data_IF_389722627095
#
_entry.id   IF_389722627095
#
_cell.length_a   1.000
_cell.length_b   1.000
_cell.length_c   1.000
_cell.angle_alpha   90.00
_cell.angle_beta   90.00
_cell.angle_gamma   90.00
#
_symmetry.space_group_name_H-M   'P 1'
#
loop_
_entity.id
_entity.type
_entity.pdbx_description
1 polymer ?
#
# COMPACT_ATOMS: atom_id res chain seq x y z
N UNK A 1 -0.37 -11.58 -19.32
CA UNK A 1 0.66 -12.33 -19.47
C UNK A 1 1.10 -11.53 -17.88
N UNK A 2 2.06 -12.17 -17.01
CA UNK A 2 2.56 -11.51 -15.77
C UNK A 2 3.18 -10.53 -15.89
N UNK A 3 4.15 -10.37 -16.93
CA UNK A 3 5.41 -9.61 -17.21
C UNK A 3 5.61 -8.24 -17.87
N UNK A 4 4.35 -7.69 -17.92
CA UNK A 4 3.62 -6.28 -18.22
C UNK A 4 3.75 -5.73 -16.85
N UNK A 5 4.56 -5.53 -16.49
CA UNK A 5 4.83 -4.54 -14.90
C UNK A 5 4.72 -3.03 -15.33
N UNK A 6 4.97 -2.77 -16.40
CA UNK A 6 5.08 -1.24 -16.95
C UNK A 6 3.10 -0.71 -16.97
N UNK A 7 2.56 -1.39 -17.48
CA UNK A 7 1.07 -1.59 -17.36
C UNK A 7 0.82 -1.51 -15.71
N UNK A 8 0.86 -2.57 -15.22
CA UNK A 8 0.29 -2.79 -14.14
C UNK A 8 0.93 -1.42 -12.80
N UNK A 9 2.29 -0.92 -12.88
CA UNK A 9 2.97 -0.22 -12.28
C UNK A 9 1.76 1.69 -12.61
N UNK A 10 1.67 1.79 -13.86
CA UNK A 10 0.62 2.65 -14.91
C UNK A 10 -0.85 2.81 -14.32
N UNK A 11 -1.43 1.85 -13.77
CA UNK A 11 -2.56 1.27 -13.85
C UNK A 11 -2.84 1.77 -12.18
N UNK A 12 -2.09 2.58 -11.21
CA UNK A 12 -2.38 2.65 -10.00
C UNK A 12 -2.27 4.24 -10.36
N UNK A 13 -3.20 5.27 -9.87
CA UNK A 13 -3.23 6.59 -9.03
C UNK A 13 -2.40 6.46 -7.71
N UNK A 14 -1.77 7.41 -7.60
CA UNK A 14 -1.06 7.93 -6.62
C UNK A 14 -1.40 9.47 -6.07
N UNK A 15 -1.64 9.71 -5.00
CA UNK A 15 -1.44 11.08 -4.55
C UNK A 15 -1.06 10.97 -3.11
N UNK A 16 -0.55 12.38 -2.60
CA UNK A 16 0.31 12.61 -1.11
C UNK A 16 -0.52 13.89 -0.88
N UNK A 17 -1.37 13.96 -0.45
CA UNK A 17 -2.29 14.91 0.63
C UNK A 17 -1.87 15.27 2.23
N UNK A 18 -1.95 16.84 2.68
CA UNK A 18 -1.33 17.51 3.50
C UNK A 18 -2.82 16.94 4.55
N UNK A 19 -2.94 16.61 6.04
CA UNK A 19 -4.37 16.78 6.55
C UNK A 19 -3.75 17.08 7.91
N UNK A 20 -4.44 17.13 8.92
CA UNK A 20 -4.19 17.26 10.53
C UNK A 20 -5.09 15.99 10.62
N UNK A 21 -4.22 14.96 11.51
CA UNK A 21 -5.20 13.84 12.44
C UNK A 21 -5.17 14.08 13.64
N UNK A 22 -5.99 14.01 14.45
CA UNK A 22 -6.36 14.14 16.17
C UNK A 22 -5.40 15.26 15.99
N UNK A 23 -5.09 16.51 16.12
CA UNK A 23 -5.04 18.12 16.19
C UNK A 23 -2.89 18.06 15.89
N UNK A 24 -2.73 16.79 14.96
CA UNK A 24 -1.65 16.95 14.70
C UNK A 24 -1.07 16.92 13.30
N UNK A 25 -0.26 17.35 12.55
CA UNK A 25 0.33 16.83 11.13
C UNK A 25 0.80 16.09 10.61
N UNK A 26 -0.30 15.29 9.77
CA UNK A 26 -0.38 14.06 8.72
C UNK A 26 0.28 14.09 7.54
N UNK A 27 0.43 13.01 6.75
CA UNK A 27 0.33 13.23 5.79
C UNK A 27 -0.66 11.81 4.94
N UNK A 28 -1.52 11.99 3.85
CA UNK A 28 -1.97 10.82 3.16
C UNK A 28 -1.45 10.45 1.83
N UNK A 29 -0.98 9.13 2.11
CA UNK A 29 -0.68 8.66 1.10
C UNK A 29 -2.25 7.34 0.53
N UNK A 30 -1.87 7.81 -1.19
CA UNK A 30 -3.57 7.66 -1.59
C UNK A 30 -2.94 6.86 -2.70
N UNK A 31 -3.68 5.90 -3.05
CA UNK A 31 -3.38 4.24 -4.02
C UNK A 31 -4.91 4.19 -4.36
N UNK A 32 -4.83 4.39 -5.78
CA UNK A 32 -6.26 3.84 -6.65
C UNK A 32 -5.88 2.79 -7.74
N UNK A 33 -6.52 1.93 -7.72
CA UNK A 33 -6.60 0.90 -8.64
C UNK A 33 -8.21 0.27 -9.14
N UNK A 34 -8.13 -0.05 -10.67
CA UNK A 34 -9.57 -0.71 -10.71
C UNK A 34 -9.16 -2.24 -11.13
N UNK A 35 -9.81 -2.92 -10.54
CA UNK A 35 -9.87 -4.56 -10.55
C UNK A 35 -10.82 -5.13 -11.49
N UNK A 36 -10.44 -6.09 -12.21
CA UNK A 36 -11.41 -6.95 -13.06
C UNK A 36 -12.60 -7.80 -12.13
N UNK A 37 -13.33 -6.98 -11.16
CA UNK A 37 -14.02 -7.99 -10.62
C UNK A 37 -14.91 -7.33 -9.75
N UNK A 38 -16.33 -8.32 -9.22
CA UNK A 38 -17.52 -7.33 -8.61
C UNK A 38 -17.16 -6.66 -7.48
N UNK A 39 -17.66 -5.92 -7.19
CA UNK A 39 -17.13 -5.20 -5.40
C UNK A 39 -17.53 -5.62 -4.17
N UNK A 40 -18.58 -6.52 -4.24
CA UNK A 40 -18.26 -7.52 -3.13
C UNK A 40 -17.36 -8.92 -3.79
N UNK A 41 -16.93 -8.85 -4.20
CA UNK A 41 -15.79 -10.12 -4.67
C UNK A 41 -14.29 -9.57 -4.35
N UNK A 42 -14.26 -8.02 -4.36
CA UNK A 42 -13.17 -7.53 -3.82
C UNK A 42 -13.15 -7.24 -2.83
N UNK A 43 -14.39 -6.75 -1.71
CA UNK A 43 -14.45 -6.56 -0.56
C UNK A 43 -13.89 -7.95 0.21
N UNK A 44 -14.51 -9.13 0.17
CA UNK A 44 -14.23 -10.31 0.28
C UNK A 44 -12.55 -11.01 -0.09
N UNK A 45 -12.12 -10.28 -0.74
CA UNK A 45 -10.70 -10.60 -1.14
C UNK A 45 -9.63 -9.62 -0.34
N UNK A 46 -10.08 -8.75 0.38
CA UNK A 46 -9.39 -7.49 0.82
C UNK A 46 -9.50 -8.03 2.38
N UNK A 47 -10.86 -8.51 3.00
CA UNK A 47 -11.47 -8.87 4.36
C UNK A 47 -11.71 -9.83 4.26
N UNK A 48 -11.65 -11.22 4.17
CA UNK A 48 -11.84 -12.42 4.20
C UNK A 48 -10.27 -13.31 4.99
N UNK A 49 -10.19 -13.51 5.74
CA UNK A 49 -8.92 -14.02 6.32
C UNK A 49 -8.09 -15.33 5.14
N UNK A 50 -9.43 -15.51 4.88
CA UNK A 50 -9.15 -17.03 4.17
C UNK A 50 -8.78 -16.34 2.72
N UNK A 51 -9.13 -15.55 2.49
CA UNK A 51 -8.49 -15.18 1.03
C UNK A 51 -7.65 -14.13 0.85
N UNK A 52 -8.01 -13.36 1.91
CA UNK A 52 -6.65 -12.44 2.36
C UNK A 52 -4.94 -13.24 2.11
N UNK A 53 -5.14 -14.22 2.82
CA UNK A 53 -3.99 -14.91 3.53
C UNK A 53 -3.39 -15.59 1.92
N UNK A 54 -3.93 -15.48 0.88
CA UNK A 54 -3.71 -16.45 -0.82
C UNK A 54 -2.44 -15.10 -1.21
N UNK A 55 -3.20 -14.29 -1.01
CA UNK A 55 -1.70 -12.60 -1.77
C UNK A 55 -1.31 -11.76 -0.43
N UNK A 56 -1.78 -12.00 0.79
CA UNK A 56 -1.19 -10.61 1.65
C UNK A 56 -1.00 -11.30 2.66
N UNK A 57 -0.37 -10.89 3.72
CA UNK A 57 -0.37 -11.47 5.06
C UNK A 57 -1.17 -12.22 5.63
N UNK A 58 -0.98 -13.46 6.36
CA UNK A 58 -1.77 -14.22 7.70
C UNK A 58 -2.42 -13.06 8.41
N UNK A 59 -3.70 -12.68 8.37
CA UNK A 59 -4.65 -12.09 9.80
C UNK A 59 -5.07 -12.71 10.82
N UNK A 60 -4.86 -12.72 12.28
CA UNK A 60 -5.30 -13.19 13.03
C UNK A 60 -6.33 -12.20 14.38
N UNK A 61 -7.18 -12.54 15.00
CA UNK A 61 -7.64 -11.82 16.23
C UNK A 61 -8.93 -11.94 16.04
N UNK A 62 -9.73 -10.41 16.68
CA UNK A 62 -11.15 -9.89 16.95
C UNK A 62 -11.22 -9.44 15.84
N UNK A 63 -11.78 -9.85 14.56
CA UNK A 63 -11.99 -8.99 13.30
C UNK A 63 -13.35 -8.78 13.39
N UNK A 64 -13.36 -7.57 14.01
CA UNK A 64 -15.12 -6.57 13.96
C UNK A 64 -14.52 -5.73 14.72
N UNK A 65 -15.63 -4.41 14.49
CA UNK A 65 -15.27 -3.09 14.93
C UNK A 65 -15.07 -3.63 16.19
N UNK A 66 -14.20 -2.81 16.86
CA UNK A 66 -13.55 -2.86 18.31
C UNK A 66 -12.65 -3.36 18.44
N UNK A 67 -12.79 -4.57 17.48
CA UNK A 67 -11.75 -5.91 17.99
C UNK A 67 -10.32 -5.63 17.40
N UNK A 68 -9.41 -6.02 17.75
CA UNK A 68 -8.11 -5.94 17.27
C UNK A 68 -7.11 -7.70 16.51
N UNK A 69 -6.21 -6.64 15.27
CA UNK A 69 -5.85 -7.56 14.61
C UNK A 69 -4.50 -7.56 14.55
N UNK A 70 -3.94 -8.94 13.93
CA UNK A 70 -2.55 -8.49 13.78
C UNK A 70 -2.16 -9.97 12.55
N UNK A 71 -1.21 -8.55 11.33
CA UNK A 71 -0.91 -9.44 10.42
C UNK A 71 1.09 -10.23 10.86
N UNK A 72 0.92 -11.18 10.49
CA UNK A 72 1.99 -12.23 10.77
C UNK A 72 3.33 -11.75 10.10
N UNK A 73 4.04 -11.22 12.02
CA UNK A 73 5.28 -10.65 11.34
C UNK A 73 5.48 -9.68 10.77
N UNK A 74 3.87 -8.56 10.55
CA UNK A 74 3.97 -6.77 10.35
C UNK A 74 3.36 -6.19 11.14
N UNK A 75 2.43 -5.20 10.96
CA UNK A 75 1.93 -4.92 12.17
C UNK A 75 0.44 -5.45 12.81
N UNK A 76 0.16 -4.76 13.64
CA UNK A 76 -0.96 -4.78 14.58
C UNK A 76 -2.06 -3.79 14.31
N UNK A 77 -3.29 -3.92 15.04
CA UNK A 77 -3.89 -2.65 15.26
C UNK A 77 -5.49 -3.05 15.94
N UNK A 78 -6.54 -1.78 15.97
CA UNK A 78 -7.68 -1.89 15.81
C UNK A 78 -8.79 -1.58 14.72
N UNK A 79 -9.87 -2.78 14.79
CA UNK A 79 -10.42 -2.04 13.58
C UNK A 79 -11.13 -1.46 14.15
N UNK A 80 -11.66 -0.17 13.23
CA UNK A 80 -12.20 1.23 13.56
C UNK A 80 -13.57 1.28 13.20
N UNK A 81 -14.01 0.94 11.91
CA UNK A 81 -14.99 0.77 11.32
C UNK A 81 -15.00 0.01 10.34
N UNK A 82 -16.33 -0.53 10.02
CA UNK A 82 -16.30 -1.65 8.87
C UNK A 82 -17.74 -1.38 8.60
N UNK A 83 -18.01 -0.82 7.27
CA UNK A 83 -19.03 -1.16 6.85
C UNK A 83 -19.15 -1.54 5.55
N UNK A 84 -19.47 -3.01 4.68
CA UNK A 84 -19.63 -4.24 4.00
C UNK A 84 -20.68 -4.03 2.75
N UNK A 85 -20.47 -3.65 1.49
CA UNK A 85 -18.72 -4.23 1.20
C UNK A 85 -17.71 -3.21 0.52
N UNK A 86 -17.75 -1.89 1.30
CA UNK A 86 -17.72 -0.44 0.91
C UNK A 86 -16.34 0.46 1.51
N UNK A 87 -16.69 0.01 3.13
CA UNK A 87 -15.50 0.90 3.25
C UNK A 87 -14.65 -0.06 4.88
N UNK A 88 -13.64 -0.04 5.09
CA UNK A 88 -12.98 -0.30 5.96
C UNK A 88 -11.63 0.78 6.61
N UNK A 89 -12.01 0.87 7.80
CA UNK A 89 -10.48 1.74 8.51
C UNK A 89 -10.15 0.84 9.90
N UNK A 90 -9.08 1.15 9.93
CA UNK A 90 -8.18 0.56 10.93
C UNK A 90 -6.64 1.01 11.60
N UNK A 91 -6.73 1.36 12.74
CA UNK A 91 -5.41 1.75 13.08
C UNK A 91 -4.27 0.99 12.53
N UNK A 92 -2.75 0.95 12.49
CA UNK A 92 -1.98 0.42 11.56
C UNK A 92 -0.56 0.92 12.72
N UNK A 93 -0.27 -0.22 13.39
CA UNK A 93 0.90 -0.09 14.82
C UNK A 93 1.95 -1.08 14.16
N UNK A 94 2.63 -0.91 14.06
CA UNK A 94 3.92 -1.14 13.60
C UNK A 94 5.87 -0.18 13.82
N UNK A 95 6.70 -1.21 13.82
CA UNK A 95 7.63 -0.52 14.65
C UNK A 95 7.78 0.64 15.90
N UNK A 96 6.67 0.67 16.97
CA UNK A 96 6.27 1.00 17.97
C UNK A 96 5.95 3.03 17.68
N UNK A 97 5.64 2.65 16.35
CA UNK A 97 4.66 3.82 15.83
C UNK A 97 3.03 3.16 15.67
N UNK A 98 2.24 4.51 15.30
CA UNK A 98 1.04 4.16 14.94
C UNK A 98 0.36 5.36 13.99
N UNK A 99 -0.26 4.77 12.84
CA UNK A 99 -0.86 5.63 11.70
C UNK A 99 -2.50 4.85 11.62
N UNK A 100 -2.77 5.18 10.55
CA UNK A 100 -4.33 4.90 10.19
C UNK A 100 -4.47 4.40 8.50
N UNK A 101 -5.50 2.99 8.08
CA UNK A 101 -5.23 3.15 7.26
C UNK A 101 -6.49 2.86 6.78
N UNK A 102 -7.32 3.38 5.94
CA UNK A 102 -8.61 3.45 5.34
C UNK A 102 -8.88 2.79 3.74
N UNK A 103 -9.62 2.02 3.55
CA UNK A 103 -9.88 0.80 2.32
C UNK A 103 -11.20 1.13 2.08
N UNK A 104 -11.73 2.19 0.78
CA UNK A 104 -12.89 2.16 0.08
C UNK A 104 -12.44 1.42 -1.39
N UNK A 105 -14.17 1.00 -1.32
CA UNK A 105 -14.17 0.17 -2.61
C UNK A 105 -15.62 0.95 -3.16
N UNK A 106 -15.04 0.86 -4.19
CA UNK A 106 -16.54 1.64 -5.40
C UNK A 106 -16.44 0.77 -6.67
N UNK A 107 -17.78 0.56 -6.77
CA UNK A 107 -18.30 -0.19 -8.22
C UNK A 107 -18.27 0.81 -9.33
N UNK A 108 -17.55 0.65 -10.56
CA UNK A 108 -17.03 0.95 -12.13
C UNK A 108 -18.32 0.38 -12.75
N UNK A 109 -18.70 -1.09 -12.99
CA UNK A 109 -19.63 -1.77 -13.26
C UNK A 109 -19.74 -3.06 -12.45
N UNK A 110 -20.88 -3.89 -13.21
CA UNK A 110 -21.09 -5.07 -12.38
C UNK A 110 -19.76 -6.40 -12.17
N UNK A 111 -18.92 -5.69 -13.30
CA UNK A 111 -17.53 -6.71 -12.80
C UNK A 111 -16.36 -5.91 -12.96
N UNK A 112 -16.80 -4.69 -12.68
CA UNK A 112 -15.21 -3.62 -11.96
C UNK A 112 -15.72 -2.90 -11.17
N UNK A 113 -14.39 -2.58 -10.30
CA UNK A 113 -14.58 -2.18 -9.24
C UNK A 113 -13.28 -1.48 -8.47
N UNK A 114 -13.45 -0.14 -8.43
CA UNK A 114 -12.45 0.80 -7.99
C UNK A 114 -11.98 0.22 -6.41
N UNK A 115 -10.72 -0.11 -5.87
CA UNK A 115 -10.28 -0.18 -4.82
C UNK A 115 -9.38 1.34 -4.61
N UNK A 116 -9.39 2.03 -3.28
CA UNK A 116 -8.53 3.21 -2.71
C UNK A 116 -8.26 2.94 -1.57
N UNK A 117 -7.03 2.93 -1.44
CA UNK A 117 -5.76 2.72 0.02
C UNK A 117 -5.84 4.24 0.31
N UNK A 118 -6.15 4.38 1.54
CA UNK A 118 -5.58 5.66 1.87
C UNK A 118 -4.87 4.74 3.35
N UNK A 119 -3.30 5.25 3.27
CA UNK A 119 -2.43 5.52 4.65
C UNK A 119 -2.54 7.04 5.22
N UNK A 120 -3.20 7.05 6.22
CA UNK A 120 -2.28 8.45 6.52
C UNK A 120 -1.07 8.06 8.04
N UNK A 121 0.09 9.34 8.17
CA UNK A 121 0.80 8.63 8.33
C UNK A 121 1.22 10.39 9.03
N UNK A 122 1.44 10.11 10.52
CA UNK A 122 2.16 11.10 10.93
C UNK A 122 3.33 11.53 10.37
N UNK A 123 3.81 13.13 10.18
CA UNK A 123 5.20 13.71 9.72
C UNK A 123 6.42 13.36 10.84
N UNK A 124 6.60 11.96 11.27
CA UNK A 124 7.78 12.00 11.97
C UNK A 124 9.21 11.88 11.28
N UNK A 125 10.41 11.23 11.61
CA UNK A 125 12.05 11.12 11.51
C UNK A 125 11.52 10.13 10.04
N UNK A 126 10.92 9.06 10.17
CA UNK A 126 10.69 8.28 9.51
C UNK A 126 10.21 8.85 8.01
N UNK A 127 9.21 9.28 8.18
CA UNK A 127 8.83 10.47 6.99
C UNK A 127 9.31 11.20 6.37
N UNK A 128 9.74 12.02 7.22
CA UNK A 128 10.88 13.20 6.65
C UNK A 128 12.00 12.30 5.83
N UNK A 129 13.01 11.16 6.46
CA UNK A 129 13.66 10.45 5.56
C UNK A 129 13.00 9.51 4.37
N UNK A 130 11.81 9.28 4.15
CA UNK A 130 11.65 8.21 3.13
C UNK A 130 10.46 8.64 2.03
N UNK A 131 10.01 9.96 2.70
CA UNK A 131 8.59 10.65 2.41
C UNK A 131 7.64 9.38 1.81
N UNK A 132 6.55 9.91 1.07
CA UNK A 132 5.40 9.00 0.51
C UNK A 132 6.38 7.54 0.55
N UNK A 133 7.55 6.96 0.01
CA UNK A 133 8.29 6.01 -0.06
C UNK A 133 7.91 5.26 1.44
N UNK A 134 8.06 6.04 2.44
CA UNK A 134 7.84 5.17 3.81
C UNK A 134 6.63 4.23 3.76
N UNK A 135 5.84 4.14 2.84
CA UNK A 135 4.50 3.51 3.17
C UNK A 135 4.11 2.91 1.88
N UNK A 136 4.09 4.02 1.12
CA UNK A 136 3.22 3.75 -0.80
C UNK A 136 4.10 2.73 -1.07
N UNK A 137 5.71 2.52 -1.32
CA UNK A 137 5.84 1.52 -2.49
C UNK A 137 5.59 -0.29 -1.68
N UNK A 138 5.30 -0.17 -0.71
CA UNK A 138 4.94 -2.24 0.12
C UNK A 138 3.61 -1.70 -0.60
N UNK A 139 2.80 -0.66 -0.14
CA UNK A 139 1.28 -0.71 -0.61
C UNK A 139 1.08 -1.24 -2.28
N UNK A 140 2.20 -0.49 -3.35
CA UNK A 140 2.00 -0.81 -4.73
C UNK A 140 2.26 -2.61 -4.90
N UNK A 141 3.14 -2.88 -3.84
CA UNK A 141 3.83 -3.95 -3.39
C UNK A 141 2.64 -5.50 -3.61
N UNK A 142 1.49 -4.67 -2.11
CA UNK A 142 0.45 -5.62 -2.46
C UNK A 142 -0.65 -5.07 -3.32
N UNK A 143 -0.71 -4.24 -3.83
CA UNK A 143 -1.95 -4.09 -4.96
C UNK A 143 -1.36 -5.01 -6.17
N UNK A 144 -0.15 -5.06 -6.55
CA UNK A 144 0.23 -6.28 -7.82
C UNK A 144 0.05 -7.07 -7.32
N UNK A 145 0.28 -7.70 -5.97
CA UNK A 145 0.09 -9.13 -5.25
C UNK A 145 -1.47 -9.40 -5.80
N UNK A 146 -2.06 -8.19 -5.42
CA UNK A 146 -3.83 -8.48 -5.45
C UNK A 146 -4.06 -9.03 -7.15
N UNK A 147 -3.24 -8.23 -8.10
CA UNK A 147 -4.09 -8.65 -9.29
C UNK A 147 -3.61 -10.04 -9.44
N UNK A 148 -2.52 -10.58 -9.59
CA UNK A 148 -1.79 -11.60 -9.26
C UNK A 148 -2.93 -13.10 -8.71
N UNK A 149 -3.51 -12.24 -7.81
CA UNK A 149 -4.41 -13.11 -6.97
C UNK A 149 -5.94 -13.42 -7.80
N UNK A 150 -6.35 -11.86 -8.99
CA UNK A 150 -7.42 -12.06 -9.66
C UNK A 150 -7.35 -12.60 -10.96
N UNK A 151 -5.98 -12.57 -11.60
CA UNK A 151 -5.55 -12.37 -13.03
C UNK A 151 -5.51 -14.66 -13.03
N UNK A 152 -4.51 -15.00 -12.22
CA UNK A 152 -4.02 -16.49 -12.71
C UNK A 152 -4.59 -17.48 -11.05
N UNK A 153 -4.96 -16.62 -10.37
CA UNK A 153 -5.07 -17.11 -8.62
C UNK A 153 -4.04 -17.49 -7.97
N UNK A 154 -3.01 -17.02 -8.28
CA UNK A 154 -1.40 -17.50 -7.98
C UNK A 154 -1.15 -17.19 -6.09
N UNK A 155 -0.55 -18.10 -6.21
CA UNK A 155 0.20 -17.49 -4.35
C UNK A 155 0.74 -16.10 -4.20
N UNK A 156 0.86 -15.97 -2.94
CA UNK A 156 1.57 -14.02 -2.65
C UNK A 156 2.74 -13.78 -3.04
N UNK A 157 2.81 -13.22 -3.43
CA UNK A 157 4.29 -12.61 -4.44
C UNK A 157 5.34 -12.94 -3.78
N UNK A 158 6.75 -13.98 -3.67
CA UNK A 158 7.70 -13.47 -2.89
C UNK A 158 8.48 -12.10 -2.86
N UNK A 159 8.71 -11.43 -2.42
CA UNK A 159 8.85 -9.67 -2.19
C UNK A 159 10.33 -10.11 -2.18
N UNK A 160 11.07 -10.91 -1.49
CA UNK A 160 12.69 -11.17 -1.67
C UNK A 160 12.91 -11.46 -2.81
N UNK A 161 12.48 -12.59 -3.42
CA UNK A 161 12.72 -13.51 -5.34
C UNK A 161 12.32 -12.08 -6.27
N UNK A 162 11.17 -11.50 -5.68
CA UNK A 162 10.82 -10.19 -6.99
C UNK A 162 11.53 -9.09 -6.75
N UNK A 163 12.12 -8.51 -5.51
CA UNK A 163 12.59 -7.41 -5.26
C UNK A 163 14.34 -7.52 -5.92
N UNK A 164 14.73 -8.93 -5.98
CA UNK A 164 15.92 -9.01 -5.71
C UNK A 164 16.14 -9.38 -8.06
N UNK A 165 15.09 -9.11 -8.20
CA UNK A 165 15.08 -9.64 -10.20
C UNK A 165 14.83 -8.68 -10.83
N UNK A 166 15.28 -8.28 -12.07
CA UNK A 166 15.18 -7.64 -13.51
C UNK A 166 14.09 -6.64 -13.14
N UNK A 167 13.07 -7.55 -13.32
CA UNK A 167 11.57 -6.72 -13.40
C UNK A 167 11.13 -6.07 -11.98
N UNK A 168 11.22 -6.96 -11.10
CA UNK A 168 10.92 -6.22 -9.58
C UNK A 168 12.08 -5.03 -9.43
N UNK A 169 13.27 -5.12 -9.76
CA UNK A 169 13.98 -3.91 -9.25
C UNK A 169 13.32 -2.83 -10.42
N UNK A 170 12.85 -2.79 -11.47
CA UNK A 170 12.38 -1.94 -12.55
C UNK A 170 10.90 -1.29 -11.53
N UNK A 171 10.12 -2.56 -11.49
CA UNK A 171 9.00 -1.88 -11.00
C UNK A 171 9.04 -0.71 -9.89
N UNK A 172 9.88 -1.53 -8.38
CA UNK A 172 10.10 -0.95 -7.63
C UNK A 172 10.99 0.68 -7.47
N UNK A 173 11.57 0.77 -8.71
CA UNK A 173 12.30 1.93 -9.11
C UNK A 173 10.96 2.81 -9.87
N UNK A 174 10.40 2.42 -10.60
CA UNK A 174 9.06 3.07 -10.89
C UNK A 174 8.07 3.95 -10.11
N UNK A 175 7.46 2.62 -9.32
CA UNK A 175 6.96 3.04 -8.07
C UNK A 175 7.39 4.35 -7.04
N UNK A 176 9.23 3.99 -6.83
CA UNK A 176 9.52 5.16 -6.43
C UNK A 176 9.43 6.30 -6.80
N UNK A 177 9.96 6.97 -7.90
CA UNK A 177 9.48 7.43 -9.11
C UNK A 177 8.11 8.33 -9.27
N UNK A 178 7.35 7.26 -9.13
CA UNK A 178 5.71 7.96 -8.70
C UNK A 178 5.57 8.59 -7.67
N UNK A 179 5.91 7.79 -6.47
CA UNK A 179 5.91 8.13 -5.20
C UNK A 179 6.28 9.81 -5.45
N UNK A 180 7.83 10.47 -6.08
CA UNK A 180 8.34 11.38 -5.90
C UNK A 180 7.42 12.12 -6.82
N UNK A 181 7.28 11.98 -7.87
CA UNK A 181 6.18 12.92 -8.31
C UNK A 181 5.29 13.52 -7.43
N UNK A 182 4.50 12.24 -7.20
CA UNK A 182 3.04 12.68 -6.04
C UNK A 182 3.83 13.87 -4.66
N UNK A 183 5.12 13.62 -4.41
CA UNK A 183 5.20 14.16 -3.21
C UNK A 183 6.01 15.70 -4.02
N UNK A 184 6.13 15.87 -5.17
CA UNK A 184 6.34 17.33 -5.29
C UNK A 184 5.13 17.48 -5.93
N UNK A 185 3.83 16.95 -6.29
CA UNK A 185 3.26 17.61 -6.79
C UNK A 185 2.08 18.22 -5.46
N UNK A 186 2.17 17.05 -4.32
CA UNK A 186 1.53 18.06 -3.25
C UNK A 186 2.57 18.69 -2.42
N UNK A 187 3.24 19.61 -2.56
CA UNK A 187 4.13 20.59 -2.04
C UNK A 187 5.64 20.22 -1.68
N UNK A 188 6.21 19.17 -1.77
CA UNK A 188 7.21 18.71 -1.03
C UNK A 188 8.51 19.49 -2.29
N UNK A 189 9.57 19.58 -1.41
CA UNK A 189 11.02 20.35 -2.09
C UNK A 189 11.33 19.34 -2.71
N UNK A 190 11.44 19.46 -4.23
CA UNK A 190 11.67 18.15 -5.52
C UNK A 190 13.19 17.48 -5.19
N UNK A 191 14.55 18.46 -4.48
CA UNK A 191 15.61 17.44 -3.94
C UNK A 191 15.33 17.11 -2.92
N UNK A 192 14.17 17.33 -1.65
CA UNK A 192 14.38 15.94 -0.86
C UNK A 192 13.44 14.87 -1.42
N UNK A 193 12.37 15.22 -2.27
CA UNK A 193 11.64 14.15 -2.85
C UNK A 193 12.17 12.78 -3.56
N UNK A 194 13.26 13.84 -4.37
CA UNK A 194 14.19 12.50 -5.55
C UNK A 194 14.60 11.88 -4.25
N UNK A 195 15.46 12.55 -3.13
CA UNK A 195 16.77 11.39 -2.06
C UNK A 195 15.54 10.86 -1.53
N UNK A 196 14.84 11.28 -1.15
CA UNK A 196 13.81 10.01 -0.46
C UNK A 196 13.27 8.62 -1.35
N UNK A 197 13.56 9.16 -2.52
CA UNK A 197 12.95 8.09 -3.86
C UNK A 197 14.02 7.31 -4.31
N UNK A 198 14.98 7.65 -3.75
CA UNK A 198 16.42 6.89 -4.25
C UNK A 198 16.45 6.25 -2.95
N UNK A 199 16.31 6.55 -1.81
CA UNK A 199 16.66 5.59 -0.24
C UNK A 199 16.12 4.52 -0.15
N UNK A 200 14.10 5.06 -0.61
CA UNK A 200 13.16 3.76 -0.62
C UNK A 200 13.65 2.48 -1.79
N UNK A 201 13.66 3.50 -3.01
CA UNK A 201 14.28 2.37 -3.68
C UNK A 201 16.00 1.24 -3.60
N UNK A 202 16.53 1.78 -3.15
CA UNK A 202 17.66 1.25 -2.22
C UNK A 202 17.44 0.35 -1.10
N UNK A 203 16.38 0.37 -0.54
CA UNK A 203 15.90 -0.05 0.47
C UNK A 203 15.02 -1.52 -0.06
N UNK A 204 14.22 -1.31 -1.19
CA UNK A 204 13.38 -2.38 -1.42
C UNK A 204 14.70 -3.52 -1.90
N UNK A 205 15.38 -2.80 -2.91
CA UNK A 205 16.27 -3.48 -4.15
C UNK A 205 17.22 -3.82 -3.38
N UNK A 206 17.92 -3.83 -2.20
CA UNK A 206 18.85 -4.40 -1.31
C UNK A 206 20.61 -3.59 -1.61
N UNK A 207 20.26 -2.12 -2.24
CA UNK A 207 21.28 -1.43 -2.27
C UNK A 207 21.28 -0.74 -1.53
N UNK A 208 20.84 -0.08 -0.70
CA UNK A 208 21.27 0.68 0.65
C UNK A 208 22.48 0.46 1.35
N UNK A 209 23.19 0.96 0.98
CA UNK A 209 25.03 1.24 1.31
C UNK A 209 24.11 1.47 2.97
N UNK A 210 25.47 0.77 3.84
CA UNK A 210 25.74 0.98 5.70
C UNK A 210 25.97 2.30 5.80
N UNK A 211 26.16 2.90 5.30
CA UNK A 211 26.99 4.52 5.42
C UNK A 211 25.80 5.55 4.69
N UNK A 212 24.47 5.50 4.43
CA UNK A 212 23.21 6.08 4.43
C UNK A 212 22.62 6.89 5.21
#
# INVERSE_FOLDING_TARGET
MRDDFTAYLGAVSRTVTELEREGKPARNVTLERIYDTSPDDLWEAVTNPERLTRWFLPVSGDLKPGGHFQLKGNAGGTIRECDPPGFLSITWEFGGGMSWVEVRIAAESESRARLTLSHICPVDDHWKKYGPGAVGVGWDLALLALVFHFVDGAEQLDEATFSASSEGKAYITGASGDWRQAAVASGDDAAHAEAAAERTTAFYTGTLSPDS
#
